data_IF_165494809394
#
_entry.id   IF_165494809394
#
_cell.length_a   1.000
_cell.length_b   1.000
_cell.length_c   1.000
_cell.angle_alpha   90.00
_cell.angle_beta   90.00
_cell.angle_gamma   90.00
#
_symmetry.space_group_name_H-M   'P 1'
#
loop_
_entity.id
_entity.type
_entity.pdbx_description
1 polymer ?
#
# COMPACT_ATOMS: atom_id res chain seq x y z
N UNK A 1 -11.81 -7.31 3.78
CA UNK A 1 -11.91 -6.20 2.77
C UNK A 1 -13.39 -6.81 1.05
N UNK A 2 -13.81 -8.06 1.52
CA UNK A 2 -14.26 -8.55 0.91
C UNK A 2 -15.99 -7.85 0.45
N UNK A 3 -16.38 -6.56 0.90
CA UNK A 3 -17.89 -6.23 0.81
C UNK A 3 -17.78 -4.79 0.59
N UNK A 4 -17.13 -3.99 1.09
CA UNK A 4 -16.83 -2.66 1.46
C UNK A 4 -15.44 -1.78 1.03
N UNK A 5 -15.02 -1.50 0.35
CA UNK A 5 -13.55 -0.40 -0.17
C UNK A 5 -13.64 -0.03 -1.53
N UNK A 6 -14.51 0.82 -1.85
CA UNK A 6 -14.71 1.93 -3.14
C UNK A 6 -13.55 2.35 -3.39
N UNK A 7 -13.00 3.19 -2.53
CA UNK A 7 -11.99 4.20 -2.55
C UNK A 7 -10.65 3.93 -3.49
N UNK A 8 -9.82 3.90 -3.96
CA UNK A 8 -8.57 3.80 -4.74
C UNK A 8 -7.86 5.01 -3.93
N UNK A 9 -6.68 4.65 -3.38
CA UNK A 9 -5.88 5.97 -3.18
C UNK A 9 -5.04 5.74 -3.77
N UNK A 10 -4.23 6.77 -4.70
CA UNK A 10 -3.35 7.05 -5.63
C UNK A 10 -2.23 7.10 -4.58
N UNK A 11 -1.03 6.45 -4.69
CA UNK A 11 0.22 6.61 -3.68
C UNK A 11 1.49 6.65 -4.78
N UNK A 12 2.11 8.15 -4.03
CA UNK A 12 3.14 8.75 -4.61
C UNK A 12 4.22 8.41 -3.84
N UNK A 13 5.37 8.63 -4.10
CA UNK A 13 6.58 8.44 -2.88
C UNK A 13 7.55 7.60 -3.36
N UNK A 14 9.34 7.74 -2.44
CA UNK A 14 9.87 7.24 -3.03
C UNK A 14 9.99 5.96 -2.48
N UNK A 15 10.58 4.87 -3.11
CA UNK A 15 11.06 3.37 -2.87
C UNK A 15 12.11 3.38 -1.84
N UNK A 16 12.59 3.05 -0.75
CA UNK A 16 12.91 2.95 0.03
C UNK A 16 14.09 1.52 0.12
N UNK A 17 13.25 0.42 0.54
CA UNK A 17 13.30 -0.47 0.29
C UNK A 17 12.06 -1.68 -0.23
N UNK A 18 12.49 -2.78 -0.97
CA UNK A 18 11.54 -4.00 -1.09
C UNK A 18 11.71 -5.51 -0.63
N UNK A 19 11.25 -5.70 0.08
CA UNK A 19 11.41 -7.68 0.32
C UNK A 19 10.43 -8.64 0.15
N UNK A 20 10.77 -9.45 -0.99
CA UNK A 20 9.77 -11.13 -1.25
C UNK A 20 10.63 -11.95 -0.61
N UNK A 21 9.79 -12.79 0.28
CA UNK A 21 9.80 -14.13 0.36
C UNK A 21 8.44 -15.02 0.55
N UNK A 22 7.51 -14.69 1.49
CA UNK A 22 6.45 -14.97 1.38
C UNK A 22 5.59 -14.15 1.36
N UNK A 23 5.01 -12.81 1.64
CA UNK A 23 4.35 -11.61 0.88
C UNK A 23 5.02 -10.08 1.01
N UNK A 24 4.68 -9.62 -0.27
CA UNK A 24 5.43 -8.44 -0.38
C UNK A 24 5.59 -7.44 0.42
N UNK A 25 6.80 -7.19 1.16
CA UNK A 25 6.77 -5.92 1.98
C UNK A 25 7.32 -4.61 1.31
N UNK A 26 6.81 -3.35 0.98
CA UNK A 26 7.44 -2.26 0.48
C UNK A 26 7.70 -1.12 1.57
N UNK A 27 8.88 -0.44 1.74
CA UNK A 27 9.00 0.82 2.31
C UNK A 27 9.25 1.97 1.74
N UNK A 28 8.05 2.84 2.24
CA UNK A 28 8.26 4.27 1.20
C UNK A 28 8.62 5.12 2.24
N UNK A 29 9.40 6.26 1.30
CA UNK A 29 9.61 7.67 2.53
C UNK A 29 8.98 8.52 1.37
N UNK A 30 8.70 9.30 2.00
CA UNK A 30 7.54 11.02 1.60
C UNK A 30 6.57 10.33 0.71
N UNK A 31 5.60 9.78 1.31
CA UNK A 31 4.50 9.00 0.98
C UNK A 31 4.02 10.12 0.71
N UNK A 32 3.04 9.95 -0.25
CA UNK A 32 1.59 11.04 -0.38
C UNK A 32 0.34 10.21 -0.55
N UNK A 33 -0.42 10.03 -0.10
CA UNK A 33 -1.95 9.34 0.01
C UNK A 33 -2.93 10.46 -0.40
N UNK A 34 -3.38 10.22 -1.63
CA UNK A 34 -4.44 11.29 -2.06
C UNK A 34 -6.07 10.25 -2.20
N UNK A 35 -6.86 10.77 -1.19
CA UNK A 35 -8.25 10.37 -1.56
C UNK A 35 -8.94 11.37 -2.06
N UNK A 36 -9.99 10.92 -2.54
CA UNK A 36 -11.39 11.88 -3.51
C UNK A 36 -11.26 13.26 -2.76
N UNK A 37 -11.20 13.68 -1.39
CA UNK A 37 -11.28 14.77 -0.72
C UNK A 37 -10.35 15.40 0.31
N UNK A 38 -9.19 14.36 0.11
CA UNK A 38 -8.13 14.52 1.23
C UNK A 38 -6.47 14.12 0.53
N UNK A 39 -5.73 14.82 0.44
CA UNK A 39 -3.94 14.78 0.47
C UNK A 39 -3.08 14.34 1.67
N UNK A 40 -2.84 13.78 1.92
CA UNK A 40 -2.26 13.45 3.12
C UNK A 40 -0.82 12.82 3.30
N UNK A 41 0.65 13.56 3.61
CA UNK A 41 2.06 13.57 3.36
C UNK A 41 2.31 12.54 4.52
N UNK A 42 3.10 11.84 5.01
CA UNK A 42 3.20 10.80 5.93
C UNK A 42 5.32 10.75 5.02
N UNK A 43 6.05 10.99 6.34
CA UNK A 43 7.70 10.36 5.56
C UNK A 43 8.22 9.04 5.49
N UNK A 44 7.34 8.42 6.38
CA UNK A 44 7.21 6.45 5.84
C UNK A 44 6.29 5.92 6.77
N UNK A 45 6.00 4.64 5.15
CA UNK A 45 5.28 3.92 5.14
C UNK A 45 6.03 2.42 4.58
N UNK A 46 4.85 1.21 5.58
CA UNK A 46 5.13 0.36 5.47
C UNK A 46 4.14 -0.92 4.59
N UNK A 47 4.22 -1.11 3.99
CA UNK A 47 3.09 -1.52 2.86
C UNK A 47 3.65 -3.23 2.56
N UNK A 48 2.62 -4.09 3.20
CA UNK A 48 2.55 -5.60 3.35
C UNK A 48 1.31 -6.26 2.32
N UNK A 49 1.83 -6.65 1.29
CA UNK A 49 0.85 -7.49 0.58
C UNK A 49 0.91 -8.76 0.43
N UNK A 50 -0.43 -9.29 0.55
CA UNK A 50 0.03 -11.05 0.31
C UNK A 50 -1.26 -11.41 -1.02
N UNK A 51 -0.51 -12.15 -1.52
CA UNK A 51 -0.87 -12.30 -3.09
C UNK A 51 -2.37 -13.34 -2.52
N UNK A 52 -3.61 -12.14 -3.39
CA UNK A 52 -4.51 -13.12 -3.38
C UNK A 52 -5.22 -13.97 -3.85
N UNK A 53 -4.09 -14.58 -4.67
CA UNK A 53 -4.66 -16.12 -5.33
C UNK A 53 -4.53 -17.34 -4.38
N UNK A 54 -3.88 -17.06 -3.20
CA UNK A 54 -3.45 -17.80 -2.07
C UNK A 54 -4.43 -18.00 -1.12
N UNK A 55 -5.52 -17.12 -1.16
CA UNK A 55 -6.34 -17.13 -0.55
C UNK A 55 -7.96 -17.85 -0.76
N UNK A 56 -8.00 -18.35 -2.02
CA UNK A 56 -8.69 -18.53 -2.71
C UNK A 56 -9.12 -20.72 -2.51
N UNK A 57 -8.34 -20.85 -1.84
CA UNK A 57 -7.82 -22.30 -2.25
C UNK A 57 -8.59 -23.12 -0.73
#
# INVERSE_FOLDING_TARGET
LHSSCLSVSVYKGHLHTYRFCDVWTFILTDAQFKNEETTEQVGKVKIVACDSKLLSQ
#
